data_IF_326447616904
#
_entry.id   IF_326447616904
#
_cell.length_a   1.000
_cell.length_b   1.000
_cell.length_c   1.000
_cell.angle_alpha   90.00
_cell.angle_beta   90.00
_cell.angle_gamma   90.00
#
_symmetry.space_group_name_H-M   'P 1'
#
loop_
_entity.id
_entity.type
_entity.pdbx_description
1 polymer ?
#
# COMPACT_ATOMS: atom_id res chain seq x y z
N UNK A 1 -6.25 -10.41 -24.62
CA UNK A 1 -6.60 -9.42 -24.62
C UNK A 1 -5.46 -8.05 -23.95
N UNK A 2 -4.87 -7.29 -25.03
CA UNK A 2 -3.43 -6.97 -24.72
C UNK A 2 -4.16 -5.38 -23.98
N UNK A 3 -4.15 -4.83 -22.64
CA UNK A 3 -4.55 -3.50 -22.11
C UNK A 3 -3.24 -2.31 -22.63
N UNK A 4 -3.15 -1.74 -23.09
CA UNK A 4 -2.51 -0.59 -23.64
C UNK A 4 -1.80 -0.55 -22.08
N UNK A 5 -0.42 -0.08 -22.56
CA UNK A 5 0.63 0.49 -21.49
C UNK A 5 -0.32 1.64 -20.72
N UNK A 6 -0.55 2.64 -21.46
CA UNK A 6 -1.10 3.67 -21.15
C UNK A 6 -2.28 3.86 -20.34
N UNK A 7 -3.06 3.04 -20.42
CA UNK A 7 -4.43 2.58 -19.48
C UNK A 7 -3.72 2.31 -18.30
N UNK A 8 -2.98 1.48 -18.20
CA UNK A 8 -2.60 0.95 -17.16
C UNK A 8 -1.95 2.19 -16.16
N UNK A 9 -0.80 2.82 -17.12
CA UNK A 9 0.07 3.79 -16.28
C UNK A 9 -1.19 4.83 -15.66
N UNK A 10 -2.29 5.21 -16.24
CA UNK A 10 -3.16 6.28 -15.88
C UNK A 10 -4.07 5.53 -14.74
N UNK A 11 -4.86 4.32 -14.52
CA UNK A 11 -4.89 3.66 -13.68
C UNK A 11 -3.80 3.97 -12.16
N UNK A 12 -2.87 3.67 -12.33
CA UNK A 12 -1.74 3.39 -11.58
C UNK A 12 -1.61 4.80 -10.76
N UNK A 13 -1.67 5.77 -11.58
CA UNK A 13 -1.56 7.38 -11.70
C UNK A 13 -2.62 7.89 -10.22
N UNK A 14 -3.55 7.44 -10.64
CA UNK A 14 -4.94 7.61 -10.06
C UNK A 14 -4.86 7.26 -8.96
N UNK A 15 -4.53 5.85 -8.69
CA UNK A 15 -4.20 4.43 -7.22
C UNK A 15 -3.97 5.45 -6.79
N UNK A 16 -2.31 5.50 -7.12
CA UNK A 16 -1.52 6.52 -6.51
C UNK A 16 -1.89 7.09 -5.67
N UNK A 17 -2.17 8.47 -6.50
CA UNK A 17 -2.79 9.79 -5.91
C UNK A 17 -3.60 9.82 -4.85
N UNK A 18 -4.37 8.45 -4.75
CA UNK A 18 -6.07 8.16 -3.74
C UNK A 18 -5.29 7.97 -2.80
N UNK A 19 -4.13 7.31 -2.76
CA UNK A 19 -3.11 6.72 -1.45
C UNK A 19 -2.31 7.83 -0.77
N UNK A 20 -1.85 9.09 -1.93
CA UNK A 20 -1.12 9.78 -1.28
C UNK A 20 -1.99 10.62 -0.14
N UNK A 21 -3.71 10.37 -1.11
CA UNK A 21 -4.01 12.02 -0.37
C UNK A 21 -4.68 11.26 0.88
N UNK A 22 -5.17 10.06 0.83
CA UNK A 22 -5.37 9.32 1.89
C UNK A 22 -3.91 8.97 3.01
N UNK A 23 -3.22 9.15 3.01
CA UNK A 23 -1.92 9.19 3.80
C UNK A 23 -2.03 10.48 4.53
N UNK A 24 -1.99 11.72 3.79
CA UNK A 24 -2.03 13.25 3.97
C UNK A 24 -3.31 13.96 4.78
N UNK A 25 -4.16 13.27 4.24
CA UNK A 25 -5.54 13.37 4.58
C UNK A 25 -6.16 13.04 6.61
N UNK A 26 -5.32 11.73 6.97
CA UNK A 26 -5.58 11.39 7.79
C UNK A 26 -4.15 11.30 8.73
N UNK A 27 -4.01 11.45 10.43
CA UNK A 27 -3.28 11.04 10.98
C UNK A 27 -3.50 9.63 11.26
N UNK A 28 -4.67 9.00 11.30
CA UNK A 28 -4.92 7.76 11.64
C UNK A 28 -3.61 6.59 11.05
N UNK A 29 -3.08 5.92 12.20
CA UNK A 29 -2.29 4.88 11.65
C UNK A 29 -2.91 4.12 10.83
N UNK A 30 -3.88 3.12 11.19
CA UNK A 30 -4.42 2.29 10.29
C UNK A 30 -4.38 2.61 8.54
N UNK A 31 -5.49 3.97 8.57
CA UNK A 31 -5.36 4.51 7.19
C UNK A 31 -4.16 4.86 6.33
N UNK A 32 -3.06 5.32 7.41
CA UNK A 32 -1.99 5.12 7.06
C UNK A 32 -0.77 4.01 6.35
N UNK A 33 -1.22 3.05 7.03
CA UNK A 33 -1.23 1.35 6.36
C UNK A 33 -1.76 1.32 5.31
N UNK A 34 -2.66 1.74 5.44
CA UNK A 34 -4.01 1.34 3.95
C UNK A 34 -3.38 1.98 2.64
N UNK A 35 -3.12 3.25 3.28
CA UNK A 35 -2.60 4.51 2.36
C UNK A 35 -1.51 3.58 1.59
N UNK A 36 -0.90 3.19 2.18
CA UNK A 36 0.59 2.65 1.65
C UNK A 36 0.36 1.77 1.07
N UNK A 37 -0.46 0.80 1.64
CA UNK A 37 -0.78 -0.40 0.85
C UNK A 37 -1.38 -0.35 -0.67
N UNK A 38 -2.18 0.78 -0.56
CA UNK A 38 -2.64 1.18 -2.51
C UNK A 38 -1.83 2.01 -2.86
N UNK A 39 -0.78 2.90 -2.14
CA UNK A 39 0.43 3.40 -2.89
C UNK A 39 1.12 1.75 -3.53
N UNK A 40 1.94 1.34 -2.83
CA UNK A 40 2.46 -0.04 -3.15
C UNK A 40 1.63 -1.24 -4.76
N UNK A 41 0.44 -0.73 -4.15
CA UNK A 41 -0.43 -1.54 -5.15
C UNK A 41 -0.40 -1.50 -6.40
N UNK A 42 -0.71 0.20 -6.15
CA UNK A 42 -0.27 1.13 -7.93
C UNK A 42 0.92 1.22 -8.44
N UNK A 43 2.39 0.96 -7.40
CA UNK A 43 3.39 0.95 -8.49
C UNK A 43 3.44 -0.96 -8.59
N UNK A 44 2.96 -1.64 -8.11
CA UNK A 44 2.97 -3.03 -8.63
C UNK A 44 2.20 -3.18 -9.98
N UNK A 45 0.94 -2.48 -10.42
CA UNK A 45 -0.04 -2.13 -11.44
C UNK A 45 1.04 -1.59 -13.05
N UNK A 46 2.17 -0.67 -12.26
CA UNK A 46 2.77 0.13 -13.17
C UNK A 46 3.86 -0.97 -13.71
N UNK A 47 4.31 -1.78 -12.54
CA UNK A 47 5.59 -2.68 -12.95
C UNK A 47 4.59 -3.76 -14.01
N UNK A 48 3.74 -4.46 -13.84
CA UNK A 48 2.90 -5.66 -14.83
C UNK A 48 2.93 -5.04 -16.00
N UNK A 49 2.19 -3.38 -16.29
CA UNK A 49 1.97 -2.79 -17.30
C UNK A 49 3.60 -2.75 -17.97
N UNK A 50 4.61 -2.38 -17.38
CA UNK A 50 6.06 -1.82 -18.59
C UNK A 50 6.49 -3.51 -18.12
N UNK A 51 6.43 -4.26 -18.05
CA UNK A 51 6.54 -5.74 -17.90
C UNK A 51 6.21 -6.75 -19.10
N UNK A 52 5.22 -6.34 -19.24
CA UNK A 52 3.90 -6.52 -20.78
C UNK A 52 4.69 -6.07 -21.52
N UNK A 53 4.27 -4.59 -21.55
CA UNK A 53 4.87 -3.34 -22.63
C UNK A 53 6.34 -4.07 -23.11
N UNK A 54 7.37 -3.82 -22.82
CA UNK A 54 8.59 -4.35 -23.04
C UNK A 54 8.66 -5.83 -23.30
N UNK A 55 7.93 -6.78 -23.07
CA UNK A 55 7.76 -8.13 -23.18
C UNK A 55 9.12 -8.74 -22.50
N UNK A 56 9.51 -7.86 -20.91
CA UNK A 56 10.58 -8.63 -19.81
C UNK A 56 10.06 -8.73 -18.93
N UNK A 57 9.95 -9.90 -18.15
CA UNK A 57 9.67 -10.85 -17.28
C UNK A 57 10.26 -10.17 -15.48
N UNK A 58 11.43 -8.87 -15.89
CA UNK A 58 12.28 -8.47 -14.73
C UNK A 58 10.77 -7.57 -13.98
N UNK A 59 9.98 -6.85 -14.49
CA UNK A 59 9.04 -5.98 -13.78
C UNK A 59 7.96 -6.77 -13.14
N UNK A 60 7.64 -8.04 -13.39
CA UNK A 60 7.06 -9.08 -12.60
C UNK A 60 7.75 -9.43 -11.38
N UNK A 61 9.10 -9.70 -11.46
CA UNK A 61 9.40 -9.99 -10.33
C UNK A 61 9.43 -9.21 -9.12
N UNK A 62 10.08 -7.87 -9.87
CA UNK A 62 9.52 -6.49 -9.08
C UNK A 62 8.37 -6.88 -7.98
N UNK A 63 7.56 -7.11 -8.83
CA UNK A 63 6.32 -7.01 -8.65
C UNK A 63 5.72 -7.74 -7.43
N UNK A 64 6.37 -9.28 -7.51
CA UNK A 64 6.45 -9.92 -6.46
C UNK A 64 7.32 -9.83 -5.14
N UNK A 65 8.47 -8.64 -5.13
CA UNK A 65 9.30 -8.57 -4.04
C UNK A 65 8.39 -6.96 -3.48
N UNK A 66 7.46 -6.32 -4.09
CA UNK A 66 6.75 -5.45 -3.59
C UNK A 66 5.75 -5.97 -2.83
N UNK A 67 5.11 -7.21 -3.55
CA UNK A 67 4.08 -7.93 -2.47
C UNK A 67 4.60 -8.46 -1.51
N UNK A 68 6.12 -8.70 -1.01
CA UNK A 68 6.82 -9.56 -0.11
C UNK A 68 6.67 -8.59 1.06
N UNK A 69 7.13 -7.27 0.52
CA UNK A 69 7.07 -5.98 1.31
C UNK A 69 6.03 -5.36 2.15
N UNK A 70 5.02 -5.71 1.27
CA UNK A 70 3.71 -4.81 1.26
C UNK A 70 3.03 -6.02 2.65
N UNK A 71 2.91 -7.14 2.58
CA UNK A 71 2.81 -8.10 3.08
C UNK A 71 3.34 -8.49 4.59
N UNK A 72 4.88 -8.26 4.74
CA UNK A 72 6.09 -7.90 5.97
C UNK A 72 5.40 -6.66 6.54
N UNK A 73 4.78 -5.66 5.97
CA UNK A 73 4.51 -4.58 6.82
C UNK A 73 2.92 -4.44 7.53
N UNK A 74 2.42 -5.27 6.41
CA UNK A 74 0.63 -5.49 7.35
C UNK A 74 1.17 -6.55 8.12
N UNK A 75 1.76 -7.41 8.28
CA UNK A 75 2.20 -8.06 9.62
C UNK A 75 2.58 -7.48 10.99
N UNK A 76 3.71 -6.51 10.54
CA UNK A 76 4.53 -5.45 11.19
C UNK A 76 3.41 -4.63 11.92
N UNK A 77 2.47 -3.95 11.10
CA UNK A 77 1.34 -3.27 11.53
C UNK A 77 0.01 -3.46 12.13
N UNK A 78 0.21 -4.68 11.82
CA UNK A 78 -1.02 -5.65 12.58
C UNK A 78 -0.15 -6.04 13.69
N UNK A 79 1.04 -6.28 13.95
CA UNK A 79 1.64 -7.11 15.36
C UNK A 79 1.81 -5.57 16.23
N UNK A 80 2.48 -4.48 15.24
CA UNK A 80 2.35 -3.40 16.87
C UNK A 80 0.28 -2.65 17.25
N UNK A 81 -0.52 -3.33 16.14
CA UNK A 81 -1.74 -3.10 16.59
C UNK A 81 -1.88 -4.22 18.26
N UNK A 82 -1.53 -5.24 17.95
CA UNK A 82 -2.00 -6.18 18.94
C UNK A 82 -1.02 -5.61 19.98
N UNK A 83 0.29 -6.08 19.67
CA UNK A 83 0.60 -5.41 21.44
C UNK A 83 0.36 -4.38 21.71
N UNK A 84 -0.02 -3.14 20.85
CA UNK A 84 -0.74 -1.64 22.02
C UNK A 84 -1.68 -2.69 23.15
N UNK A 85 -2.53 -2.85 22.12
CA UNK A 85 -3.82 -3.29 22.79
C UNK A 85 -3.48 -4.44 23.98
N UNK A 86 -2.70 -5.22 24.02
CA UNK A 86 -2.49 -6.12 24.95
C UNK A 86 -1.83 -5.63 26.17
N UNK A 87 -0.77 -4.73 25.69
CA UNK A 87 -0.13 -4.11 27.04
C UNK A 87 -0.95 -2.76 27.62
N UNK A 88 -1.91 -2.44 26.80
CA UNK A 88 -2.92 -1.32 27.40
C UNK A 88 -3.95 -1.98 26.48
N UNK A 89 -5.07 -2.49 27.19
CA UNK A 89 -5.71 -2.76 26.60
C UNK A 89 -7.03 -1.70 26.59
N UNK A 90 -7.54 -2.00 25.14
CA UNK A 90 -8.46 -0.53 25.26
C UNK A 90 -7.50 0.96 24.80
N UNK A 91 -6.26 1.08 25.35
CA UNK A 91 -5.38 2.15 24.58
C UNK A 91 -4.93 1.84 23.24
N UNK A 92 -4.97 0.73 22.71
CA UNK A 92 -4.31 0.45 21.72
C UNK A 92 -5.26 1.74 20.20
N UNK A 93 -6.57 1.44 20.66
CA UNK A 93 -7.22 2.29 19.60
C UNK A 93 -7.11 3.30 20.32
N UNK A 94 -7.55 4.25 21.55
CA UNK A 94 -7.25 5.26 21.40
C UNK A 94 -5.34 6.32 20.84
N UNK A 95 -4.74 4.98 21.24
CA UNK A 95 -3.30 5.81 20.67
C UNK A 95 -3.64 6.17 19.02
N UNK A 96 -4.01 5.18 18.67
CA UNK A 96 -4.52 4.86 16.53
C UNK A 96 -4.80 6.39 16.80
N UNK A 97 -6.00 6.91 17.40
CA UNK A 97 -7.04 8.00 17.12
C UNK A 97 -6.42 9.80 17.20
N UNK A 98 -4.92 9.37 18.33
CA UNK A 98 -4.78 10.39 18.85
C UNK A 98 -3.77 10.70 17.15
N UNK A 99 -3.02 10.33 16.32
CA UNK A 99 -2.85 10.33 15.72
C UNK A 99 -3.24 11.25 14.38
N UNK A 100 -4.83 11.27 14.46
CA UNK A 100 -5.91 11.96 14.02
C UNK A 100 -5.61 13.49 14.64
N UNK A 101 -5.57 14.27 14.05
CA UNK A 101 -5.83 15.77 14.19
C UNK A 101 -6.91 15.85 14.00
#
# INVERSE_FOLDING_TARGET
>A
MIVPVGVVLALSAVLFGIGVFGFLARRNLILMFVSVEVMLNAVNLSLAGFSQHLGDPRGQVLALFVIAVAAAEAGVGLGLVIALNRNRPGAGVAELTQLKW
#
